data_IF_471841144748
#
_entry.id   IF_471841144748
#
_cell.length_a   1.000
_cell.length_b   1.000
_cell.length_c   1.000
_cell.angle_alpha   90.00
_cell.angle_beta   90.00
_cell.angle_gamma   90.00
#
_symmetry.space_group_name_H-M   'P 1'
#
loop_
_entity.id
_entity.type
_entity.pdbx_description
1 polymer ?
#
# COMPACT_ATOMS: atom_id res chain seq x y z
N UNK A 1 47.83 16.08 24.31
CA UNK A 1 46.11 15.68 24.53
C UNK A 1 44.97 16.27 23.40
N UNK A 2 44.88 15.88 22.16
CA UNK A 2 43.97 16.73 21.42
C UNK A 2 42.84 15.54 21.03
N UNK A 3 41.60 16.13 20.99
CA UNK A 3 40.37 15.61 21.36
C UNK A 3 40.18 14.91 20.63
N UNK A 4 39.54 13.14 20.55
CA UNK A 4 38.52 12.54 19.50
C UNK A 4 37.49 13.35 18.79
N UNK A 5 37.96 13.61 17.16
CA UNK A 5 36.66 13.85 16.47
C UNK A 5 35.91 12.84 16.41
N UNK A 6 34.50 13.18 17.21
CA UNK A 6 33.65 11.81 16.96
C UNK A 6 33.08 11.34 15.71
N UNK A 7 32.87 10.26 15.42
CA UNK A 7 32.65 9.83 14.44
C UNK A 7 31.84 10.19 13.12
N UNK A 8 30.29 11.03 13.97
CA UNK A 8 29.84 12.05 13.25
C UNK A 8 30.28 13.18 12.67
N UNK A 9 31.17 13.64 13.34
CA UNK A 9 31.81 14.43 12.36
C UNK A 9 32.55 14.05 11.27
N UNK A 10 33.29 12.63 10.88
CA UNK A 10 34.29 12.18 10.11
C UNK A 10 32.98 12.30 9.07
N UNK A 11 31.55 11.35 9.54
CA UNK A 11 30.95 10.88 8.52
C UNK A 11 30.01 12.50 7.63
N UNK A 12 29.87 14.00 8.15
CA UNK A 12 29.19 14.83 7.72
C UNK A 12 30.17 15.64 7.29
N UNK A 13 31.68 15.56 7.55
CA UNK A 13 32.60 16.36 6.78
C UNK A 13 32.78 15.05 5.38
N UNK A 14 32.62 13.99 5.26
CA UNK A 14 32.94 13.05 4.46
C UNK A 14 31.83 13.31 3.10
N UNK A 15 30.37 13.28 3.83
CA UNK A 15 29.08 13.85 3.14
C UNK A 15 29.19 15.30 2.30
N UNK A 16 29.65 16.01 3.44
CA UNK A 16 29.73 17.63 2.54
C UNK A 16 30.94 17.98 1.44
N UNK A 17 32.03 16.84 2.04
CA UNK A 17 33.42 16.62 0.84
C UNK A 17 32.69 15.80 -0.54
N UNK A 18 31.74 14.99 -0.34
CA UNK A 18 31.40 14.30 -1.33
C UNK A 18 29.99 14.97 -2.31
N UNK A 19 29.04 16.17 -1.62
CA UNK A 19 28.46 17.11 -2.00
C UNK A 19 29.08 18.12 -2.79
N UNK A 20 29.87 18.77 -2.08
CA UNK A 20 30.87 20.15 -2.41
C UNK A 20 31.38 19.32 -3.90
N UNK A 21 32.12 18.38 -4.21
CA UNK A 21 32.58 17.54 -5.56
C UNK A 21 31.73 17.66 -6.13
N UNK A 22 30.84 17.54 -6.31
CA UNK A 22 29.11 16.72 -7.41
C UNK A 22 28.47 18.54 -7.56
N UNK A 23 28.90 19.22 -6.85
CA UNK A 23 28.36 20.50 -7.17
C UNK A 23 29.43 20.84 -8.06
N UNK A 24 30.90 21.22 -7.60
CA UNK A 24 31.77 21.68 -8.38
C UNK A 24 31.68 20.70 -10.02
N UNK A 25 31.85 19.47 -10.07
CA UNK A 25 31.71 18.91 -11.30
C UNK A 25 30.11 19.16 -12.33
N UNK A 26 29.12 19.68 -11.48
CA UNK A 26 28.13 19.99 -12.44
C UNK A 26 28.38 21.12 -12.60
N UNK A 27 28.92 22.35 -12.25
CA UNK A 27 29.31 23.92 -12.56
C UNK A 27 30.36 23.59 -14.34
N UNK A 28 31.37 22.80 -13.45
CA UNK A 28 32.00 22.53 -14.93
C UNK A 28 31.45 21.83 -15.74
N UNK A 29 30.65 21.08 -15.57
CA UNK A 29 30.07 20.35 -16.78
C UNK A 29 28.94 21.24 -17.74
N UNK A 30 27.84 22.40 -17.13
CA UNK A 30 27.49 23.40 -17.64
C UNK A 30 28.13 24.42 -18.27
N UNK A 31 28.86 24.35 -17.64
CA UNK A 31 29.97 25.87 -18.56
C UNK A 31 30.85 24.81 -19.84
N UNK A 32 31.12 23.96 -19.64
CA UNK A 32 31.92 22.87 -21.51
C UNK A 32 30.79 22.88 -22.40
N UNK A 33 29.47 22.52 -21.77
CA UNK A 33 28.38 22.43 -22.90
C UNK A 33 28.03 23.74 -23.18
N UNK A 34 28.15 24.49 -22.89
CA UNK A 34 27.92 26.10 -23.37
C UNK A 34 28.68 26.46 -24.55
N UNK A 35 30.14 26.39 -23.83
CA UNK A 35 30.94 26.67 -24.70
C UNK A 35 30.48 25.58 -25.87
N UNK A 36 30.57 24.37 -25.84
CA UNK A 36 30.64 23.29 -27.17
C UNK A 36 29.20 23.78 -27.84
N UNK A 37 28.09 24.51 -27.47
CA UNK A 37 27.37 24.93 -28.28
C UNK A 37 27.55 26.06 -28.95
N UNK A 38 28.40 26.85 -28.96
CA UNK A 38 28.91 28.29 -29.16
C UNK A 38 29.68 27.92 -30.36
N UNK A 39 30.53 26.92 -30.14
CA UNK A 39 31.44 26.46 -31.40
C UNK A 39 30.93 25.09 -32.35
N UNK A 40 29.34 24.58 -32.13
CA UNK A 40 28.83 24.17 -33.31
C UNK A 40 28.32 24.94 -33.84
N UNK A 41 27.79 26.13 -33.86
CA UNK A 41 27.07 27.09 -34.37
C UNK A 41 27.84 28.18 -35.48
N UNK A 42 29.39 28.13 -35.32
CA UNK A 42 30.07 28.61 -36.35
C UNK A 42 30.57 27.60 -37.31
N UNK A 43 30.55 26.10 -37.16
CA UNK A 43 31.50 25.30 -37.98
C UNK A 43 29.83 24.38 -39.27
N UNK A 44 28.97 25.05 -38.84
CA UNK A 44 27.58 24.45 -40.04
C UNK A 44 27.46 25.60 -40.63
N UNK A 45 28.06 26.54 -41.19
CA UNK A 45 27.92 27.12 -42.58
C UNK A 45 29.16 27.72 -43.48
N UNK A 46 30.16 26.52 -43.15
CA UNK A 46 31.00 26.01 -44.73
C UNK A 46 31.24 24.92 -44.75
N UNK A 47 30.97 24.12 -45.55
CA UNK A 47 31.36 22.83 -46.66
C UNK A 47 30.03 22.77 -47.48
N UNK A 48 29.95 23.39 -48.83
CA UNK A 48 29.82 22.28 -49.59
C UNK A 48 30.79 21.92 -50.53
N UNK A 49 31.13 20.43 -50.51
CA UNK A 49 32.04 19.67 -52.13
C UNK A 49 32.02 18.35 -51.86
N UNK A 50 32.00 17.76 -52.71
CA UNK A 50 31.10 16.31 -52.95
C UNK A 50 32.03 15.69 -53.26
N UNK A 51 32.84 14.27 -52.96
CA UNK A 51 33.13 13.40 -54.16
C UNK A 51 32.81 12.01 -53.46
N UNK A 52 32.24 10.36 -53.70
CA UNK A 52 32.18 9.77 -54.72
C UNK A 52 33.46 8.53 -54.75
N UNK A 53 33.10 7.17 -54.37
CA UNK A 53 33.38 5.64 -54.51
C UNK A 53 34.94 5.26 -54.65
N UNK A 54 35.29 4.56 -53.83
CA UNK A 54 35.30 2.99 -53.77
C UNK A 54 36.15 2.45 -52.99
N UNK A 55 36.00 0.77 -52.78
CA UNK A 55 36.21 0.07 -51.55
C UNK A 55 37.79 -0.41 -51.78
N UNK A 56 38.45 -0.80 -51.28
CA UNK A 56 39.44 -1.88 -50.66
C UNK A 56 39.48 -2.43 -49.41
N UNK A 57 39.88 -3.67 -48.55
CA UNK A 57 40.22 -4.32 -47.37
C UNK A 57 39.96 -3.87 -45.95
N UNK A 58 39.65 -5.19 -45.40
CA UNK A 58 39.33 -5.09 -44.20
C UNK A 58 40.97 -5.32 -43.37
N UNK A 59 41.21 -4.54 -41.96
CA UNK A 59 41.27 -5.29 -40.81
C UNK A 59 40.88 -4.97 -40.10
N UNK A 60 40.45 -5.67 -38.80
CA UNK A 60 40.22 -6.17 -37.13
C UNK A 60 39.96 -4.82 -36.54
N UNK A 61 38.65 -4.54 -36.12
CA UNK A 61 38.74 -4.22 -34.90
C UNK A 61 39.33 -3.11 -34.40
N UNK A 62 38.74 -2.10 -34.10
CA UNK A 62 38.95 -0.85 -33.37
C UNK A 62 37.70 -0.11 -33.02
N UNK A 63 37.31 -0.66 -31.72
CA UNK A 63 35.86 0.10 -31.11
C UNK A 63 35.62 1.62 -31.58
N UNK A 64 33.83 1.39 -32.30
CA UNK A 64 32.93 2.79 -32.70
C UNK A 64 32.82 3.52 -31.40
N UNK A 65 33.56 3.82 -30.16
CA UNK A 65 32.93 4.39 -28.93
C UNK A 65 34.25 5.46 -29.09
N UNK A 66 35.12 5.53 -29.78
CA UNK A 66 36.47 6.75 -30.06
C UNK A 66 36.25 8.07 -30.69
N UNK A 67 34.99 8.08 -31.24
CA UNK A 67 34.50 9.66 -31.57
C UNK A 67 33.16 10.53 -31.29
N UNK A 68 32.97 10.26 -29.48
CA UNK A 68 31.63 10.94 -29.34
C UNK A 68 32.54 11.90 -27.84
N UNK A 69 34.08 11.91 -27.55
CA UNK A 69 34.35 12.67 -27.26
C UNK A 69 35.76 13.10 -27.20
N UNK A 70 36.22 14.07 -27.82
CA UNK A 70 37.30 14.82 -28.37
C UNK A 70 37.93 15.34 -27.19
N UNK A 71 38.04 14.35 -26.51
CA UNK A 71 38.88 15.63 -24.95
C UNK A 71 39.35 14.88 -23.71
N UNK A 72 39.47 13.42 -23.83
CA UNK A 72 39.69 12.77 -22.55
C UNK A 72 40.90 12.09 -23.17
N UNK A 73 41.62 12.42 -23.95
CA UNK A 73 43.09 11.72 -24.42
C UNK A 73 44.08 12.41 -24.01
N UNK A 74 44.12 13.39 -23.09
CA UNK A 74 45.23 13.73 -22.30
C UNK A 74 45.42 13.91 -20.76
N UNK A 75 44.62 12.81 -20.39
CA UNK A 75 44.80 12.81 -18.52
C UNK A 75 44.47 11.04 -18.53
N UNK A 76 45.79 10.53 -18.76
CA UNK A 76 46.31 8.39 -18.48
C UNK A 76 45.15 8.56 -17.18
N UNK A 77 45.43 9.48 -16.12
CA UNK A 77 44.73 8.19 -14.94
C UNK A 77 42.98 8.54 -15.15
N UNK A 78 42.70 8.89 -15.65
CA UNK A 78 41.13 9.26 -15.60
C UNK A 78 40.42 8.61 -16.39
N UNK A 79 40.84 7.64 -17.38
CA UNK A 79 40.39 6.68 -18.38
C UNK A 79 39.60 5.58 -17.43
N UNK A 80 40.70 4.98 -16.39
CA UNK A 80 40.26 3.68 -15.51
C UNK A 80 39.33 4.00 -15.07
N UNK A 81 39.24 5.21 -14.13
CA UNK A 81 38.16 5.28 -13.14
C UNK A 81 36.84 5.86 -13.64
N UNK A 82 36.66 6.29 -15.03
CA UNK A 82 35.25 6.48 -16.02
C UNK A 82 34.94 5.34 -16.35
N UNK A 83 35.84 4.36 -16.79
CA UNK A 83 34.76 3.05 -17.19
C UNK A 83 34.05 2.18 -15.92
N UNK A 84 35.34 2.15 -14.62
CA UNK A 84 34.45 1.90 -13.49
C UNK A 84 33.60 2.45 -12.91
N UNK A 85 33.31 3.56 -13.05
CA UNK A 85 32.15 4.42 -13.31
C UNK A 85 31.18 4.42 -14.01
N UNK A 86 31.05 4.35 -15.44
CA UNK A 86 30.06 3.86 -15.92
C UNK A 86 29.63 2.15 -15.99
N UNK A 87 30.20 1.29 -15.82
CA UNK A 87 30.09 0.26 -15.61
C UNK A 87 29.48 -0.14 -13.79
N UNK A 88 29.75 0.75 -12.98
CA UNK A 88 29.31 0.56 -11.60
C UNK A 88 27.69 1.15 -12.02
N UNK A 89 27.58 2.40 -12.96
CA UNK A 89 26.14 2.84 -12.82
C UNK A 89 25.34 2.11 -13.81
N UNK A 90 25.76 1.70 -14.98
CA UNK A 90 24.81 0.93 -15.70
C UNK A 90 24.87 -0.77 -14.95
N UNK A 91 25.21 -1.18 -13.85
CA UNK A 91 24.97 -2.52 -13.32
C UNK A 91 24.04 -2.09 -12.14
N UNK A 92 24.10 -0.87 -11.25
CA UNK A 92 23.49 -0.14 -10.42
C UNK A 92 21.89 -0.19 -10.88
N UNK A 93 21.78 0.27 -12.50
CA UNK A 93 20.52 0.70 -13.08
C UNK A 93 19.83 -0.57 -13.34
N UNK A 94 20.67 -1.94 -14.02
CA UNK A 94 20.15 -3.05 -14.57
C UNK A 94 19.79 -3.76 -12.60
N UNK A 95 20.28 -4.15 -11.75
CA UNK A 95 19.70 -4.41 -10.12
C UNK A 95 18.01 -3.67 -9.74
N UNK A 96 18.77 -2.11 -10.16
CA UNK A 96 17.59 -1.48 -9.62
C UNK A 96 15.76 -1.28 -10.59
N UNK A 97 16.36 -1.58 -12.12
CA UNK A 97 15.42 -2.11 -13.23
C UNK A 97 15.01 -3.62 -12.94
N UNK A 98 15.70 -4.24 -12.72
CA UNK A 98 14.94 -5.85 -11.79
C UNK A 98 14.71 -6.23 -10.67
N UNK A 99 15.15 -5.14 -9.89
CA UNK A 99 14.38 -5.36 -8.47
C UNK A 99 12.58 -4.33 -8.75
N UNK A 100 12.90 -3.53 -9.71
CA UNK A 100 11.42 -2.89 -9.77
C UNK A 100 10.25 -3.71 -10.20
N UNK A 101 10.89 -4.75 -11.00
CA UNK A 101 10.38 -5.59 -11.80
C UNK A 101 10.00 -7.04 -11.12
N UNK A 102 10.74 -7.08 -9.97
CA UNK A 102 10.47 -8.27 -8.58
C UNK A 102 9.59 -7.95 -7.75
N UNK A 103 9.56 -6.98 -7.56
CA UNK A 103 8.83 -5.79 -6.95
C UNK A 103 7.59 -5.70 -7.49
N UNK A 104 7.28 -5.53 -8.21
CA UNK A 104 5.55 -5.09 -9.40
C UNK A 104 4.85 -6.27 -8.73
N UNK A 105 3.93 -5.99 -8.38
CA UNK A 105 2.85 -7.17 -8.12
C UNK A 105 1.80 -6.98 -9.15
N UNK A 106 1.33 -8.03 -10.01
CA UNK A 106 0.72 -8.85 -10.41
C UNK A 106 -0.73 -7.55 -10.19
N UNK A 107 -1.86 -7.09 -11.13
CA UNK A 107 -3.32 -6.35 -10.62
C UNK A 107 -3.80 -7.45 -10.75
N UNK A 108 -4.07 -8.46 -10.95
CA UNK A 108 -4.91 -9.87 -10.87
C UNK A 108 -4.01 -10.73 -10.50
N UNK A 109 -4.64 -11.96 -10.20
CA UNK A 109 -3.92 -13.23 -9.67
C UNK A 109 -3.41 -13.95 -11.06
N UNK A 110 -2.37 -14.48 -11.36
CA UNK A 110 -2.16 -15.44 -12.42
C UNK A 110 -3.19 -16.50 -12.44
N UNK A 111 -3.94 -16.87 -13.72
CA UNK A 111 -5.13 -17.65 -13.84
C UNK A 111 -4.16 -18.83 -13.28
N UNK A 112 -3.05 -19.32 -13.14
CA UNK A 112 -2.88 -20.91 -12.64
C UNK A 112 -2.49 -20.44 -11.49
N UNK A 113 -2.32 -19.96 -10.85
CA UNK A 113 -2.96 -19.44 -8.75
C UNK A 113 -4.09 -19.56 -8.32
N UNK A 114 -4.35 -20.39 -7.64
CA UNK A 114 -5.25 -20.51 -7.03
C UNK A 114 -4.98 -20.32 -5.38
N UNK A 115 -5.72 -19.24 -5.07
CA UNK A 115 -5.35 -18.59 -4.09
C UNK A 115 -7.51 -18.24 -3.44
N UNK A 116 -7.45 -18.72 -1.87
CA UNK A 116 -8.32 -18.12 -0.81
C UNK A 116 -7.87 -17.43 0.00
N UNK A 117 -9.41 -16.55 -0.07
CA UNK A 117 -9.29 -15.38 1.38
C UNK A 117 -10.27 -15.91 2.00
N UNK A 118 -10.18 -15.69 3.46
CA UNK A 118 -11.59 -16.00 4.45
C UNK A 118 -11.50 -14.41 4.60
N UNK A 119 -13.08 -13.85 4.70
CA UNK A 119 -13.43 -12.54 5.10
C UNK A 119 -14.25 -12.89 6.35
N UNK A 120 -13.81 -12.44 7.46
CA UNK A 120 -14.87 -12.58 8.79
C UNK A 120 -15.49 -11.44 8.82
N UNK A 121 -16.39 -11.27 8.03
CA UNK A 121 -17.69 -10.23 7.90
C UNK A 121 -19.04 -10.31 7.42
N UNK A 122 -19.62 -9.37 7.28
CA UNK A 122 -21.17 -9.04 7.00
C UNK A 122 -20.99 -8.41 5.59
N UNK A 123 -21.09 -8.51 4.38
CA UNK A 123 -21.21 -8.28 3.25
C UNK A 123 -22.83 -6.91 3.35
N UNK A 124 -23.67 -7.13 4.69
CA UNK A 124 -24.49 -6.19 4.55
C UNK A 124 -23.54 -4.74 4.61
N UNK A 125 -22.51 -4.38 4.91
CA UNK A 125 -21.72 -3.55 5.35
C UNK A 125 -20.86 -2.82 4.00
N UNK A 126 -21.34 -1.61 3.54
CA UNK A 126 -20.61 -1.33 1.90
C UNK A 126 -19.12 -1.34 1.60
N UNK A 127 -18.24 -1.35 3.22
CA UNK A 127 -16.95 -1.86 2.69
C UNK A 127 -16.66 -3.04 2.79
N UNK A 128 -17.14 -3.80 3.54
CA UNK A 128 -16.79 -4.84 3.90
C UNK A 128 -16.94 -5.85 2.30
N UNK A 129 -18.67 -5.43 1.46
CA UNK A 129 -19.13 -5.66 0.07
C UNK A 129 -17.81 -5.22 -0.78
N UNK A 130 -17.75 -3.73 -0.93
CA UNK A 130 -16.47 -3.74 -1.30
C UNK A 130 -14.92 -4.23 -1.68
N UNK A 131 -14.72 -4.52 -0.34
CA UNK A 131 -13.81 -5.08 -0.42
C UNK A 131 -13.71 -7.03 -0.77
N UNK A 132 -14.50 -7.39 -0.81
CA UNK A 132 -14.87 -8.77 -1.25
C UNK A 132 -14.94 -8.52 -3.15
N UNK A 133 -16.05 -7.47 -2.91
CA UNK A 133 -15.74 -7.61 -4.81
C UNK A 133 -14.77 -6.89 -5.44
N UNK A 134 -13.63 -6.09 -4.58
CA UNK A 134 -12.71 -6.06 -5.45
C UNK A 134 -11.24 -7.11 -5.35
N UNK A 135 -11.57 -7.66 -4.37
CA UNK A 135 -10.67 -9.57 -4.26
C UNK A 135 -11.08 -10.43 -5.28
N UNK A 136 -12.71 -10.22 -5.37
CA UNK A 136 -13.20 -11.55 -6.48
C UNK A 136 -12.60 -10.81 -8.00
N UNK A 137 -12.67 -9.66 -8.03
CA UNK A 137 -12.33 -8.89 -9.29
C UNK A 137 -11.10 -9.66 -9.66
N UNK A 138 -9.84 -9.50 -8.80
CA UNK A 138 -8.49 -9.95 -8.44
C UNK A 138 -8.07 -11.50 -8.94
N UNK A 139 -9.07 -11.83 -8.50
CA UNK A 139 -9.66 -13.67 -8.79
C UNK A 139 -9.35 -14.45 -8.03
N UNK A 140 -9.56 -13.78 -6.47
CA UNK A 140 -9.48 -14.48 -5.58
C UNK A 140 -10.80 -15.66 -5.34
N UNK A 141 -10.22 -16.74 -4.78
CA UNK A 141 -11.87 -17.58 -3.88
C UNK A 141 -12.08 -16.79 -2.85
N UNK A 142 -13.52 -15.89 -2.62
CA UNK A 142 -13.58 -15.23 -1.59
C UNK A 142 -14.56 -16.40 -0.86
N UNK A 143 -14.06 -16.65 0.69
CA UNK A 143 -14.96 -17.10 1.52
C UNK A 143 -15.66 -15.98 2.30
N UNK A 144 -16.97 -15.93 2.80
CA UNK A 144 -17.71 -15.07 3.67
C UNK A 144 -18.40 -15.72 4.78
N UNK A 145 -17.48 -15.55 6.06
CA UNK A 145 -18.07 -16.01 7.23
C UNK A 145 -19.22 -14.91 7.87
N UNK A 146 -20.28 -15.00 7.75
CA UNK A 146 -21.56 -13.91 7.77
C UNK A 146 -22.28 -15.16 9.05
N UNK A 147 -23.59 -14.39 10.10
CA UNK A 147 -24.27 -14.69 10.33
C UNK A 147 -25.80 -14.85 9.73
N UNK A 148 -25.49 -13.75 8.59
CA UNK A 148 -26.11 -13.78 7.74
C UNK A 148 -26.30 -14.57 5.78
N UNK A 149 -25.48 -15.20 6.11
CA UNK A 149 -25.03 -16.45 5.17
C UNK A 149 -26.06 -16.77 4.39
N UNK A 150 -26.90 -16.98 5.02
CA UNK A 150 -28.02 -17.62 4.58
C UNK A 150 -28.64 -16.93 2.90
N UNK A 151 -28.84 -15.85 3.40
CA UNK A 151 -29.40 -14.56 2.75
C UNK A 151 -28.35 -14.43 1.44
N UNK A 152 -27.25 -14.73 1.73
CA UNK A 152 -26.25 -14.48 0.25
C UNK A 152 -26.12 -15.96 -0.23
N UNK A 153 -26.54 -17.02 0.05
CA UNK A 153 -26.55 -18.71 -0.38
C UNK A 153 -27.03 -18.14 -1.78
N UNK A 154 -28.39 -17.88 -1.36
CA UNK A 154 -29.49 -17.41 -2.73
C UNK A 154 -28.79 -17.29 -4.16
N UNK A 155 -27.79 -16.17 -3.77
CA UNK A 155 -26.80 -15.55 -5.33
C UNK A 155 -25.53 -16.65 -5.10
N UNK A 156 -25.45 -17.49 -4.84
CA UNK A 156 -24.11 -18.53 -5.08
C UNK A 156 -24.17 -18.81 -6.25
N UNK A 157 -25.23 -18.85 -7.19
CA UNK A 157 -25.37 -19.28 -8.42
C UNK A 157 -25.11 -18.27 -9.46
N UNK A 158 -25.08 -17.19 -9.22
CA UNK A 158 -24.69 -16.19 -9.72
C UNK A 158 -22.90 -15.67 -9.42
N UNK A 159 -22.25 -16.06 -8.47
CA UNK A 159 -21.01 -15.80 -8.19
C UNK A 159 -19.84 -16.96 -7.71
N UNK A 160 -19.33 -17.80 -8.69
CA UNK A 160 -18.75 -19.35 -9.02
C UNK A 160 -17.31 -18.58 -8.19
N UNK A 161 -16.58 -18.07 -7.43
CA UNK A 161 -15.97 -17.97 -6.70
C UNK A 161 -16.22 -17.31 -5.33
N UNK A 162 -17.46 -16.83 -4.89
CA UNK A 162 -17.68 -16.56 -3.18
C UNK A 162 -18.34 -17.48 -2.49
N UNK A 163 -18.14 -17.96 -1.69
CA UNK A 163 -18.39 -18.97 -0.80
C UNK A 163 -18.93 -18.75 0.62
N UNK A 164 -20.37 -18.23 0.60
CA UNK A 164 -20.60 -18.02 1.89
C UNK A 164 -20.92 -18.90 3.00
N UNK A 165 -19.86 -19.07 3.94
CA UNK A 165 -20.05 -19.64 5.28
C UNK A 165 -20.42 -19.33 6.34
N UNK A 166 -21.99 -20.08 6.76
CA UNK A 166 -22.17 -19.64 8.41
C UNK A 166 -21.44 -20.01 9.72
N UNK A 167 -21.26 -19.37 10.51
CA UNK A 167 -19.73 -19.28 11.81
C UNK A 167 -20.73 -20.21 12.34
N UNK A 168 -21.94 -20.54 12.70
CA UNK A 168 -22.52 -21.83 13.50
C UNK A 168 -22.53 -23.23 12.81
N UNK A 169 -22.56 -23.17 11.12
CA UNK A 169 -22.64 -24.44 10.99
C UNK A 169 -21.34 -25.22 10.58
N UNK A 170 -21.10 -26.29 11.71
CA UNK A 170 -19.93 -26.79 11.67
C UNK A 170 -19.72 -27.72 10.04
N UNK A 171 -21.03 -27.55 9.04
CA UNK A 171 -20.28 -28.12 7.95
C UNK A 171 -19.56 -27.10 6.47
N UNK A 172 -20.00 -26.11 6.79
CA UNK A 172 -19.91 -25.22 6.61
C UNK A 172 -18.37 -24.49 6.59
N UNK A 173 -17.84 -24.87 8.15
CA UNK A 173 -16.57 -24.55 8.71
C UNK A 173 -15.78 -25.91 7.85
N UNK A 174 -16.31 -27.11 7.97
CA UNK A 174 -15.43 -28.22 7.67
C UNK A 174 -15.43 -28.29 6.43
N UNK A 175 -16.28 -27.80 4.93
CA UNK A 175 -16.29 -27.55 4.13
C UNK A 175 -15.25 -26.36 3.83
N UNK A 176 -14.83 -25.28 4.54
CA UNK A 176 -13.64 -24.48 4.66
C UNK A 176 -12.64 -25.06 4.62
N UNK A 177 -12.07 -25.62 5.69
CA UNK A 177 -10.96 -26.65 6.33
C UNK A 177 -10.61 -27.87 4.91
N UNK A 178 -11.62 -28.45 4.72
CA UNK A 178 -11.27 -29.26 3.31
C UNK A 178 -10.76 -28.31 2.18
N UNK A 179 -11.51 -27.82 1.90
CA UNK A 179 -11.31 -26.75 0.81
C UNK A 179 -9.66 -26.48 0.60
N UNK A 180 -9.25 -26.20 1.88
CA UNK A 180 -7.68 -25.33 2.29
C UNK A 180 -6.75 -26.59 2.58
N UNK A 181 -6.96 -27.28 2.69
CA UNK A 181 -6.48 -29.01 3.36
C UNK A 181 -6.57 -30.10 2.35
N UNK A 182 -7.62 -30.31 1.63
CA UNK A 182 -7.31 -31.54 0.60
C UNK A 182 -6.61 -30.97 -0.66
N UNK A 183 -5.78 -31.73 -1.00
CA UNK A 183 -4.49 -31.18 -1.80
C UNK A 183 -5.57 -31.64 -3.08
N UNK A 184 -6.29 -30.58 -4.00
CA UNK A 184 -6.82 -30.71 -5.25
C UNK A 184 -5.56 -29.96 -5.98
N UNK A 185 -5.40 -30.38 -7.35
CA UNK A 185 -4.21 -29.78 -8.26
C UNK A 185 -5.33 -29.15 -9.22
N UNK A 186 -4.43 -27.72 -9.12
CA UNK A 186 -3.10 -27.05 -8.67
C UNK A 186 -3.49 -26.74 -7.10
N UNK A 187 -2.85 -26.79 -6.32
CA UNK A 187 -2.45 -26.70 -4.71
C UNK A 187 -3.42 -25.29 -4.16
N UNK A 188 -4.30 -25.59 -3.63
CA UNK A 188 -5.04 -23.89 -2.79
C UNK A 188 -4.66 -23.73 -1.98
N UNK A 189 -4.15 -22.16 -1.98
CA UNK A 189 -3.65 -21.34 -1.01
C UNK A 189 -4.24 -20.45 0.00
N UNK A 190 -4.21 -20.30 0.78
CA UNK A 190 -5.07 -19.70 1.93
C UNK A 190 -3.57 -18.62 2.14
N UNK A 191 -4.17 -17.03 1.32
CA UNK A 191 -3.72 -16.18 1.71
C UNK A 191 -3.31 -15.68 2.61
N UNK A 192 -4.62 -15.58 3.10
CA UNK A 192 -5.00 -14.34 4.54
C UNK A 192 -6.48 -14.69 4.68
N UNK A 193 -6.95 -13.90 6.02
CA UNK A 193 -7.60 -14.72 6.72
C UNK A 193 -8.13 -12.76 6.95
N UNK A 194 -9.15 -12.09 6.72
CA UNK A 194 -9.44 -10.69 6.73
C UNK A 194 -10.33 -10.78 7.98
N UNK A 195 -10.11 -10.36 9.41
CA UNK A 195 -10.94 -9.75 10.60
C UNK A 195 -11.84 -8.50 10.22
N UNK A 196 -12.67 -8.37 9.69
CA UNK A 196 -14.02 -7.60 9.58
C UNK A 196 -14.79 -7.28 10.18
N UNK A 197 -14.90 -6.40 11.06
CA UNK A 197 -16.59 -5.86 11.92
C UNK A 197 -17.18 -5.05 11.01
N UNK A 198 -18.13 -4.24 11.53
CA UNK A 198 -18.92 -3.43 10.69
C UNK A 198 -17.98 -2.08 10.86
N UNK A 199 -17.67 -1.97 9.69
CA UNK A 199 -16.89 -0.50 9.08
C UNK A 199 -17.80 0.69 9.17
N UNK A 200 -19.01 0.62 9.29
CA UNK A 200 -19.75 1.53 8.55
C UNK A 200 -20.81 1.66 9.57
N UNK A 201 -20.79 2.96 10.30
CA UNK A 201 -21.60 3.11 11.60
C UNK A 201 -22.38 4.13 11.47
N UNK A 202 -24.05 4.10 11.53
CA UNK A 202 -24.96 4.85 11.46
C UNK A 202 -25.56 4.67 12.48
N UNK A 203 -25.81 5.14 14.02
CA UNK A 203 -25.79 7.09 13.64
C UNK A 203 -25.13 7.66 15.56
N UNK A 204 -25.52 8.62 15.35
CA UNK A 204 -24.94 9.67 16.62
C UNK A 204 -25.70 9.08 17.51
N UNK A 205 -25.45 8.73 18.89
CA UNK A 205 -26.51 8.66 20.23
C UNK A 205 -26.32 7.70 21.01
N UNK A 206 -26.82 6.97 21.84
CA UNK A 206 -26.80 6.29 23.10
C UNK A 206 -27.44 5.03 22.55
N UNK A 207 -26.92 3.79 22.32
CA UNK A 207 -27.21 2.65 22.30
C UNK A 207 -28.11 1.73 23.19
N UNK A 208 -29.23 1.32 23.20
CA UNK A 208 -29.20 0.57 24.45
C UNK A 208 -28.65 -0.84 24.81
N UNK A 209 -28.25 -0.82 26.09
CA UNK A 209 -27.23 -2.17 25.97
C UNK A 209 -27.57 -3.38 25.34
N UNK A 210 -28.76 -4.08 24.74
CA UNK A 210 -29.35 -4.98 24.47
C UNK A 210 -28.82 -5.08 22.83
N UNK A 211 -28.74 -3.70 22.26
CA UNK A 211 -28.25 -3.23 20.97
C UNK A 211 -27.05 -3.50 21.01
N UNK A 212 -26.20 -2.92 21.74
CA UNK A 212 -24.63 -2.80 22.24
C UNK A 212 -24.46 -4.60 22.30
N UNK A 213 -25.12 -4.89 22.90
CA UNK A 213 -24.79 -6.79 23.45
C UNK A 213 -24.72 -7.28 21.90
N UNK A 214 -26.35 -7.54 21.00
CA UNK A 214 -26.33 -8.02 19.79
C UNK A 214 -24.91 -7.26 19.09
N UNK A 215 -25.00 -6.00 18.92
CA UNK A 215 -23.66 -5.53 17.80
C UNK A 215 -21.90 -6.25 18.13
N UNK A 216 -21.98 -6.37 19.26
CA UNK A 216 -20.52 -6.93 20.03
C UNK A 216 -20.10 -8.16 19.55
N UNK A 217 -21.77 -9.32 19.85
CA UNK A 217 -21.76 -10.80 19.90
C UNK A 217 -21.87 -11.08 18.33
N UNK A 218 -22.56 -10.27 17.45
CA UNK A 218 -22.40 -10.36 15.63
C UNK A 218 -21.34 -10.28 15.32
N UNK A 219 -20.69 -8.99 15.81
CA UNK A 219 -19.72 -8.27 14.72
C UNK A 219 -18.22 -8.84 15.11
N UNK A 220 -18.13 -9.41 16.35
CA UNK A 220 -16.88 -9.69 17.24
C UNK A 220 -16.90 -10.79 17.62
N UNK A 221 -17.55 -11.50 18.47
CA UNK A 221 -17.58 -12.13 19.31
C UNK A 221 -17.59 -13.67 18.75
N UNK A 222 -18.60 -13.60 17.75
CA UNK A 222 -19.26 -15.08 16.29
C UNK A 222 -17.74 -15.25 15.98
N UNK A 223 -17.17 -14.08 15.46
CA UNK A 223 -16.05 -14.36 13.71
C UNK A 223 -14.50 -14.42 14.99
N UNK A 224 -14.31 -14.31 16.22
CA UNK A 224 -13.25 -14.67 17.06
C UNK A 224 -13.36 -16.16 17.41
N UNK A 225 -14.37 -16.18 17.71
CA UNK A 225 -14.89 -17.78 18.61
C UNK A 225 -14.66 -18.68 16.98
N UNK A 226 -15.22 -18.47 15.78
CA UNK A 226 -14.87 -18.92 14.13
C UNK A 226 -13.23 -18.94 14.54
N UNK A 227 -12.90 -17.89 14.25
CA UNK A 227 -11.07 -17.58 14.23
C UNK A 227 -10.73 -18.64 14.69
N UNK A 228 -10.68 -18.64 16.43
CA UNK A 228 -10.16 -19.68 17.27
C UNK A 228 -10.24 -21.20 16.71
N UNK A 229 -11.13 -21.43 16.68
CA UNK A 229 -11.83 -23.19 16.18
C UNK A 229 -10.76 -23.13 14.72
N UNK A 230 -11.08 -22.03 14.02
CA UNK A 230 -10.04 -22.31 12.31
C UNK A 230 -8.79 -22.69 13.20
N UNK A 231 -8.17 -21.91 13.38
CA UNK A 231 -6.62 -21.78 13.79
C UNK A 231 -5.50 -22.83 13.93
N UNK A 232 -6.26 -23.91 14.71
CA UNK A 232 -5.71 -25.20 14.91
C UNK A 232 -5.67 -25.96 13.46
N UNK A 233 -6.38 -25.83 12.44
CA UNK A 233 -6.72 -26.56 11.03
C UNK A 233 -6.02 -25.83 9.86
N UNK A 234 -5.46 -24.86 10.42
CA UNK A 234 -4.65 -24.50 9.29
C UNK A 234 -3.32 -24.59 8.79
N UNK A 235 -3.26 -25.20 7.41
CA UNK A 235 -1.77 -25.81 6.86
C UNK A 235 -0.68 -25.21 7.06
N UNK A 236 -0.52 -23.86 7.14
CA UNK A 236 0.39 -22.61 7.15
C UNK A 236 0.91 -22.29 8.30
N UNK A 237 2.29 -22.37 8.28
CA UNK A 237 2.69 -22.48 10.14
C UNK A 237 2.88 -20.48 10.17
N UNK A 238 2.79 -19.58 9.13
CA UNK A 238 2.47 -18.37 8.65
C UNK A 238 1.53 -17.71 8.34
N UNK A 239 0.11 -18.02 8.82
CA UNK A 239 -1.18 -17.86 8.25
C UNK A 239 -0.71 -15.92 8.22
N UNK A 240 -1.34 -15.59 7.33
CA UNK A 240 -1.81 -13.82 7.77
C UNK A 240 -2.94 -13.81 8.24
N UNK A 241 -3.04 -13.01 8.89
CA UNK A 241 -4.30 -12.59 9.46
C UNK A 241 -4.42 -11.05 9.69
N UNK A 242 -5.44 -10.18 9.11
CA UNK A 242 -5.66 -8.96 9.09
C UNK A 242 -6.63 -8.40 9.74
N UNK A 243 -6.47 -7.47 11.08
CA UNK A 243 -7.89 -7.08 11.78
C UNK A 243 -8.17 -5.72 11.43
N UNK A 244 -9.09 -5.50 10.78
CA UNK A 244 -9.52 -4.24 10.69
C UNK A 244 -10.44 -3.41 11.84
N UNK A 245 -9.84 -2.19 12.12
CA UNK A 245 -10.22 -1.47 13.20
C UNK A 245 -10.77 -0.32 13.16
N UNK A 246 -11.69 0.11 13.39
CA UNK A 246 -12.33 1.26 13.15
C UNK A 246 -12.37 2.08 14.49
N UNK A 247 -10.76 2.45 14.39
CA UNK A 247 -10.19 3.57 15.40
C UNK A 247 -10.08 4.97 15.43
N UNK A 248 -10.78 5.87 14.56
CA UNK A 248 -10.57 7.21 14.01
C UNK A 248 -11.57 7.51 14.91
N UNK A 249 -12.89 7.72 15.36
CA UNK A 249 -13.84 8.15 16.25
C UNK A 249 -12.91 7.82 17.86
N UNK A 250 -12.48 6.27 18.11
CA UNK A 250 -11.51 6.36 19.06
C UNK A 250 -10.83 7.21 19.58
N UNK A 251 -9.56 6.94 18.26
CA UNK A 251 -8.43 8.09 18.22
C UNK A 251 -8.93 9.98 18.84
N UNK A 252 -10.11 10.30 18.16
CA UNK A 252 -10.42 11.62 17.90
C UNK A 252 -11.15 11.93 19.54
N UNK A 253 -11.31 11.08 20.57
CA UNK A 253 -11.91 11.01 21.25
C UNK A 253 -13.30 11.80 21.50
N UNK A 254 -14.25 11.10 20.45
CA UNK A 254 -15.46 11.67 20.28
C UNK A 254 -16.20 10.87 21.22
N UNK A 255 -17.28 11.47 21.89
CA UNK A 255 -18.17 10.60 23.00
C UNK A 255 -19.57 10.27 22.61
N UNK A 256 -19.63 11.03 21.99
CA UNK A 256 -20.70 10.53 21.10
C UNK A 256 -21.51 8.99 20.21
N UNK A 257 -20.34 8.45 20.15
CA UNK A 257 -20.10 6.62 19.35
C UNK A 257 -19.76 5.54 20.06
N UNK A 258 -20.12 5.30 20.94
CA UNK A 258 -20.18 4.37 21.77
C UNK A 258 -19.95 3.49 21.32
N UNK A 259 -20.38 2.51 20.42
CA UNK A 259 -19.99 1.64 19.74
C UNK A 259 -18.94 1.23 18.61
N UNK A 260 -18.43 2.23 17.93
CA UNK A 260 -17.34 2.21 17.45
C UNK A 260 -16.31 2.36 18.75
N UNK A 261 -16.08 2.70 19.88
CA UNK A 261 -15.49 2.78 20.99
C UNK A 261 -15.00 1.81 21.49
N UNK A 262 -15.75 0.93 21.82
CA UNK A 262 -16.07 -0.34 22.35
C UNK A 262 -15.41 -1.34 21.30
N UNK A 263 -15.36 -1.13 20.09
CA UNK A 263 -15.56 -2.36 19.05
C UNK A 263 -13.97 -2.13 18.64
N UNK A 264 -13.56 -0.69 18.71
CA UNK A 264 -12.33 -0.46 18.54
C UNK A 264 -11.36 -1.45 19.61
N UNK A 265 -11.85 -0.92 20.46
CA UNK A 265 -11.17 -1.42 22.24
C UNK A 265 -11.41 -2.86 22.14
N UNK A 266 -12.43 -3.44 21.58
CA UNK A 266 -12.24 -5.25 21.77
C UNK A 266 -11.44 -5.90 20.41
N UNK A 267 -11.25 -4.69 19.51
CA UNK A 267 -9.86 -5.55 18.46
C UNK A 267 -9.02 -5.42 18.17
N UNK A 268 -8.39 -4.04 19.40
CA UNK A 268 -7.28 -3.93 20.16
C UNK A 268 -7.03 -5.09 21.00
N UNK A 269 -7.85 -5.76 21.95
CA UNK A 269 -7.47 -6.53 22.42
C UNK A 269 -7.32 -7.98 22.01
N UNK A 270 -8.06 -8.45 20.66
CA UNK A 270 -8.03 -9.42 19.75
C UNK A 270 -6.75 -9.29 18.90
N UNK A 271 -6.12 -8.06 18.70
CA UNK A 271 -4.68 -7.87 18.40
C UNK A 271 -3.99 -8.82 19.06
N UNK A 272 -3.83 -8.07 20.09
CA UNK A 272 -3.13 -8.23 21.79
C UNK A 272 -3.16 -9.69 21.91
N UNK A 273 -4.07 -10.49 22.13
CA UNK A 273 -4.13 -12.00 22.52
C UNK A 273 -3.57 -13.12 21.11
N UNK A 274 -4.09 -12.65 19.84
CA UNK A 274 -3.59 -13.15 18.76
C UNK A 274 -2.11 -13.04 18.21
N UNK A 275 -1.07 -11.90 18.90
CA UNK A 275 -0.02 -11.89 18.81
C UNK A 275 0.76 -12.64 19.42
N UNK A 276 0.54 -13.02 20.54
CA UNK A 276 0.67 -14.30 20.62
C UNK A 276 1.25 -15.87 20.03
N UNK A 277 0.56 -16.26 18.98
CA UNK A 277 0.35 -17.03 18.50
C UNK A 277 1.60 -16.95 17.41
N UNK A 278 2.87 -18.23 17.58
CA UNK A 278 3.91 -18.03 16.52
C UNK A 278 3.61 -18.50 15.34
N UNK A 279 2.24 -19.26 14.81
CA UNK A 279 2.35 -19.90 13.86
C UNK A 279 1.17 -18.63 13.02
N UNK A 280 0.96 -17.87 13.38
CA UNK A 280 0.06 -16.67 13.00
C UNK A 280 0.95 -15.01 12.75
N UNK A 281 0.82 -14.21 11.13
CA UNK A 281 1.28 -13.02 11.36
C UNK A 281 0.06 -12.38 11.37
N UNK A 282 0.01 -11.91 12.33
CA UNK A 282 -1.34 -10.69 12.49
C UNK A 282 -0.67 -9.45 11.95
N UNK A 283 -1.76 -8.87 11.25
CA UNK A 283 -1.73 -7.25 11.08
C UNK A 283 -2.86 -6.33 11.72
N UNK A 284 -2.81 -5.32 12.20
CA UNK A 284 -3.88 -4.30 12.46
C UNK A 284 -4.25 -3.38 11.40
N UNK A 285 -4.94 -2.79 10.85
CA UNK A 285 -5.51 -1.96 9.82
C UNK A 285 -6.17 -0.68 10.70
N UNK A 286 -5.72 0.22 11.21
CA UNK A 286 -6.32 1.38 11.71
C UNK A 286 -7.22 2.36 10.31
N UNK A 287 -8.11 2.33 10.14
CA UNK A 287 -9.20 2.80 9.70
C UNK A 287 -9.68 4.48 9.43
N UNK A 288 -9.54 5.21 8.53
CA UNK A 288 -9.59 6.15 8.59
C UNK A 288 -11.23 6.99 7.81
N UNK A 289 -11.13 8.00 7.04
CA UNK A 289 -12.18 8.48 6.52
C UNK A 289 -12.42 8.05 4.69
N UNK A 290 -12.80 6.65 4.39
CA UNK A 290 -13.08 6.23 2.71
C UNK A 290 -14.83 7.30 2.18
N UNK A 291 -13.98 7.44 0.83
CA UNK A 291 -15.37 7.67 -0.13
C UNK A 291 -15.82 6.20 -0.93
N UNK A 292 -17.21 6.05 -0.57
CA UNK A 292 -17.73 4.73 -0.72
C UNK A 292 -18.81 5.12 -2.12
N UNK A 293 -18.49 4.84 -3.04
CA UNK A 293 -20.21 5.31 -4.36
C UNK A 293 -21.22 6.20 -4.38
N UNK A 294 -19.94 7.61 -4.17
CA UNK A 294 -20.56 9.45 -4.14
C UNK A 294 -21.06 9.51 -2.77
N UNK A 295 -21.03 8.78 -1.75
CA UNK A 295 -21.51 9.06 -0.10
C UNK A 295 -19.74 9.64 -0.05
N UNK A 296 -19.67 10.56 1.07
CA UNK A 296 -19.00 11.28 1.37
C UNK A 296 -17.89 10.37 2.49
N UNK A 297 -18.48 10.22 3.18
CA UNK A 297 -17.47 8.98 4.09
C UNK A 297 -18.32 7.69 4.41
N UNK A 298 -17.90 6.90 4.83
CA UNK A 298 -17.94 5.67 5.40
C UNK A 298 -18.41 6.09 7.43
N UNK A 299 -18.08 7.38 7.54
CA UNK A 299 -18.60 8.07 9.03
C UNK A 299 -19.46 8.70 8.23
N UNK A 300 -20.38 8.70 8.08
CA UNK A 300 -21.77 9.65 7.54
C UNK A 300 -21.90 10.62 9.17
N UNK A 301 -21.45 10.72 9.91
CA UNK A 301 -21.40 11.79 10.99
C UNK A 301 -20.12 13.13 10.70
N UNK A 302 -19.04 12.70 10.25
CA UNK A 302 -18.32 13.85 9.96
C UNK A 302 -18.14 14.57 8.54
N UNK A 303 -19.05 14.27 7.84
CA UNK A 303 -19.65 15.12 6.90
C UNK A 303 -18.10 15.63 6.28
N UNK A 304 -16.83 14.83 6.25
CA UNK A 304 -15.86 15.07 5.53
C UNK A 304 -15.76 14.09 4.20
N UNK A 305 -15.25 14.66 3.46
CA UNK A 305 -14.66 13.63 1.97
C UNK A 305 -13.40 13.20 2.59
N UNK A 306 -13.78 11.45 2.35
CA UNK A 306 -12.78 10.66 2.85
C UNK A 306 -11.61 10.65 1.30
N UNK A 307 -11.03 9.30 1.49
CA UNK A 307 -10.06 9.14 0.30
C UNK A 307 -11.27 8.12 -0.54
N UNK A 308 -10.91 8.16 -1.59
CA UNK A 308 -11.03 6.89 -2.37
C UNK A 308 -10.96 5.78 -2.15
N UNK A 309 -12.14 4.58 -1.70
CA UNK A 309 -11.82 3.31 -1.54
C UNK A 309 -10.88 2.52 -2.18
N UNK A 310 -10.70 2.37 -3.19
CA UNK A 310 -10.14 1.65 -3.91
C UNK A 310 -8.66 2.26 -4.13
N UNK A 311 -8.22 3.41 -3.40
CA UNK A 311 -6.69 3.90 -3.46
C UNK A 311 -6.42 3.60 -1.92
N UNK A 312 -7.66 3.80 -0.87
CA UNK A 312 -7.17 3.92 0.09
C UNK A 312 -7.39 2.75 0.90
N UNK A 313 -8.02 1.90 0.42
CA UNK A 313 -8.15 0.57 1.41
C UNK A 313 -7.79 -0.93 0.38
N UNK A 314 -8.30 -0.89 -1.07
CA UNK A 314 -8.25 -2.20 -1.45
C UNK A 314 -7.27 -2.59 -2.23
N UNK A 315 -6.18 -1.33 -2.80
CA UNK A 315 -5.15 -1.76 -3.19
C UNK A 315 -4.05 -1.96 -2.37
N UNK A 316 -4.40 -1.04 -1.08
CA UNK A 316 -2.99 -1.32 -0.05
C UNK A 316 -3.00 -2.60 0.42
N UNK A 317 -4.27 -3.29 0.38
CA UNK A 317 -4.77 -4.17 1.33
C UNK A 317 -4.52 -5.94 0.41
N UNK A 318 -4.96 -5.81 -0.62
CA UNK A 318 -4.26 -6.54 -1.41
C UNK A 318 -3.23 -6.78 -1.89
N UNK A 319 -1.96 -5.24 -2.11
CA UNK A 319 -0.25 -5.16 -2.14
C UNK A 319 0.14 -5.86 -0.79
N UNK A 320 -0.67 -5.87 0.37
CA UNK A 320 -0.28 -6.38 1.47
C UNK A 320 -0.21 -8.00 1.78
N UNK A 321 -1.51 -8.70 1.26
CA UNK A 321 -1.85 -10.25 0.85
C UNK A 321 -0.65 -10.59 -0.17
N UNK A 322 -0.84 -10.04 -1.60
CA UNK A 322 0.39 -10.50 -2.38
C UNK A 322 2.17 -10.39 -1.91
N UNK A 323 2.22 -9.50 -1.10
CA UNK A 323 3.84 -9.58 -0.61
C UNK A 323 3.93 -10.51 0.45
N UNK A 324 2.95 -10.60 1.05
CA UNK A 324 2.98 -11.28 2.78
C UNK A 324 3.17 -12.95 1.53
N UNK A 325 2.71 -13.48 0.44
CA UNK A 325 2.48 -14.84 0.14
C UNK A 325 3.41 -14.26 -1.30
N UNK A 326 3.95 -13.77 -1.60
CA UNK A 326 4.85 -13.61 -2.75
C UNK A 326 6.52 -13.67 -2.59
N UNK A 327 7.72 -13.91 -2.96
CA UNK A 327 8.26 -14.20 -3.41
C UNK A 327 9.12 -13.79 -2.08
N UNK A 328 10.34 -14.21 -1.66
CA UNK A 328 11.71 -13.88 -0.68
C UNK A 328 12.01 -12.98 -0.88
N UNK A 329 12.10 -11.69 -2.12
CA UNK A 329 12.20 -10.40 -2.12
C UNK A 329 11.17 -9.83 -1.20
N UNK A 330 9.89 -9.65 -2.17
CA UNK A 330 8.78 -8.98 -1.64
C UNK A 330 8.56 -9.51 0.70
N UNK A 331 8.98 -10.64 0.59
CA UNK A 331 8.96 -10.42 1.93
C UNK A 331 10.09 -10.14 3.17
N UNK A 332 10.80 -10.28 2.22
CA UNK A 332 12.24 -9.51 2.96
C UNK A 332 11.99 -8.16 3.03
N UNK A 333 11.05 -7.35 1.65
CA UNK A 333 10.72 -5.95 1.64
C UNK A 333 9.63 -5.44 3.13
N UNK A 334 8.73 -6.57 2.88
CA UNK A 334 7.57 -6.01 4.14
C UNK A 334 8.10 -6.14 5.17
N UNK A 335 9.40 -7.25 5.43
CA UNK A 335 10.04 -7.85 6.86
C UNK A 335 10.74 -5.89 7.39
N UNK A 336 11.53 -5.68 6.10
CA UNK A 336 12.19 -4.28 6.11
C UNK A 336 11.15 -3.43 6.50
N UNK A 337 10.29 -3.25 5.86
CA UNK A 337 9.05 -2.28 6.34
C UNK A 337 8.18 -2.25 7.55
N UNK A 338 8.58 -3.42 8.39
CA UNK A 338 7.58 -3.96 9.81
C UNK A 338 9.05 -3.51 10.28
N UNK A 339 10.28 -3.39 10.37
CA UNK A 339 11.38 -3.96 11.26
C UNK A 339 11.40 -4.62 12.08
N UNK A 340 10.89 -5.99 10.86
CA UNK A 340 11.26 -7.53 11.29
C UNK A 340 10.41 -7.64 12.18
N UNK A 341 9.02 -6.89 12.03
CA UNK A 341 7.27 -7.65 12.28
C UNK A 341 7.34 -6.70 13.48
N UNK A 342 7.96 -5.67 14.53
CA UNK A 342 7.41 -5.19 15.73
C UNK A 342 6.64 -3.95 15.05
N UNK A 343 6.41 -3.72 14.04
CA UNK A 343 5.83 -2.80 13.87
C UNK A 343 4.47 -3.31 12.30
N UNK A 344 3.31 -3.79 13.08
CA UNK A 344 2.21 -4.71 12.62
C UNK A 344 0.79 -3.68 12.07
N UNK A 345 1.12 -2.57 12.31
CA UNK A 345 0.23 -1.52 12.77
C UNK A 345 0.37 -0.47 11.23
N UNK A 346 -0.65 -0.37 10.58
CA UNK A 346 -1.11 0.27 9.25
C UNK A 346 -2.39 1.05 9.95
N UNK A 347 -1.95 2.43 8.84
CA UNK A 347 -3.27 2.95 8.95
C UNK A 347 -3.72 3.85 7.67
N UNK A 348 -4.69 3.04 6.72
CA UNK A 348 -5.20 3.66 5.69
C UNK A 348 -6.47 4.60 5.63
N UNK A 349 -6.22 4.97 4.93
CA UNK A 349 -7.49 6.37 4.54
C UNK A 349 -7.06 7.18 5.05
N UNK A 350 -7.94 8.49 4.58
CA UNK A 350 -7.59 10.00 5.37
C UNK A 350 -7.84 10.11 6.91
N UNK A 351 -6.62 11.09 7.26
CA UNK A 351 -6.84 10.77 8.55
C UNK A 351 -6.55 10.21 9.67
N UNK A 352 -6.34 8.73 8.89
CA UNK A 352 -6.58 7.31 9.79
C UNK A 352 -5.33 7.62 10.85
N UNK A 353 -3.95 8.05 10.21
CA UNK A 353 -2.43 8.08 11.08
C UNK A 353 -2.52 10.04 11.79
N UNK A 354 -3.29 10.40 11.29
CA UNK A 354 -3.33 12.20 12.08
C UNK A 354 -3.78 12.10 12.99
N UNK A 355 -5.08 10.77 13.46
CA UNK A 355 -6.09 10.85 14.11
C UNK A 355 -4.97 10.35 15.50
N UNK A 356 -4.58 9.62 15.61
CA UNK A 356 -3.27 8.93 16.69
C UNK A 356 -2.54 10.26 17.25
N UNK A 357 -2.70 11.42 16.53
CA UNK A 357 -1.59 12.42 17.48
C UNK A 357 -2.69 13.58 18.07
N UNK A 358 -1.89 13.89 19.45
CA UNK A 358 -2.85 14.50 20.44
C UNK A 358 -3.74 15.86 19.98
N UNK A 359 -2.95 16.16 18.93
CA UNK A 359 -3.79 17.71 18.55
C UNK A 359 -4.59 17.37 17.23
N UNK A 360 -4.60 15.99 16.92
CA UNK A 360 -5.33 15.73 16.15
C UNK A 360 -6.74 16.15 15.62
N UNK A 361 -7.85 16.36 17.00
CA UNK A 361 -8.92 17.12 17.11
C UNK A 361 -8.72 18.52 16.52
N UNK A 362 -7.92 19.22 17.17
CA UNK A 362 -8.08 20.14 16.92
C UNK A 362 -7.72 20.66 15.34
N UNK A 363 -6.64 19.82 14.45
CA UNK A 363 -6.79 20.34 13.30
C UNK A 363 -7.78 19.61 12.42
N UNK A 364 -8.57 18.52 13.07
CA UNK A 364 -9.85 18.31 12.29
C UNK A 364 -10.78 19.57 12.65
N UNK A 365 -10.93 20.06 13.59
CA UNK A 365 -11.79 20.79 14.00
C UNK A 365 -11.40 22.46 12.81
N UNK A 366 -10.14 22.43 13.04
CA UNK A 366 -9.91 23.93 12.29
C UNK A 366 -9.98 23.09 10.47
N UNK A 367 -9.58 21.69 9.79
CA UNK A 367 -9.89 21.75 8.66
C UNK A 367 -11.50 21.90 8.37
N UNK A 368 -12.43 21.48 9.17
CA UNK A 368 -13.76 21.45 9.01
C UNK A 368 -14.43 23.14 9.13
N UNK A 369 -13.62 24.04 10.03
CA UNK A 369 -13.86 25.25 9.83
C UNK A 369 -13.36 25.85 8.89
N UNK A 370 -12.25 25.93 8.47
CA UNK A 370 -12.22 26.69 6.85
C UNK A 370 -12.77 25.35 5.57
N UNK A 371 -13.40 24.33 5.59
CA UNK A 371 -14.33 24.06 4.62
C UNK A 371 -15.52 24.79 4.73
N UNK A 372 -15.64 25.14 5.91
CA UNK A 372 -17.33 25.43 5.94
C UNK A 372 -17.33 26.90 5.47
N UNK A 373 -16.51 27.44 5.98
CA UNK A 373 -15.50 29.05 5.75
C UNK A 373 -15.81 29.34 3.98
N UNK A 374 -15.17 28.13 3.34
CA UNK A 374 -14.47 28.34 1.96
C UNK A 374 -16.28 28.03 1.15
N UNK A 375 -16.70 26.73 1.91
CA UNK A 375 -18.28 27.02 1.11
C UNK A 375 -18.83 28.15 1.33
N UNK A 376 -18.93 28.87 2.75
CA UNK A 376 -19.91 30.31 2.70
C UNK A 376 -19.64 31.16 1.69
N UNK A 377 -18.01 31.37 1.98
CA UNK A 377 -17.65 31.97 0.36
C UNK A 377 -17.89 31.94 -0.84
N UNK A 378 -17.77 30.68 -1.58
CA UNK A 378 -18.52 30.27 -2.50
C UNK A 378 -19.77 30.59 -3.11
N UNK A 379 -20.35 30.41 -2.02
CA UNK A 379 -21.85 30.43 -1.90
C UNK A 379 -22.44 31.91 -1.99
N UNK A 380 -21.45 32.65 -1.36
CA UNK A 380 -21.92 34.02 -1.17
C UNK A 380 -21.69 34.79 -2.54
N UNK A 381 -20.68 34.18 -2.99
CA UNK A 381 -19.92 34.61 -4.55
C UNK A 381 -20.81 34.23 -6.00
N UNK A 382 -21.76 33.10 -5.55
CA UNK A 382 -22.43 32.33 -6.78
C UNK A 382 -24.06 32.89 -6.11
N UNK A 383 -24.05 33.64 -5.18
CA UNK A 383 -25.84 34.37 -4.83
C UNK A 383 -25.41 35.73 -4.93
N UNK A 384 -23.72 36.56 -5.12
CA UNK A 384 -23.68 37.40 -6.06
C UNK A 384 -23.36 37.82 -7.39
N UNK A 385 -22.97 36.46 -7.60
CA UNK A 385 -22.66 36.40 -9.69
C UNK A 385 -24.72 36.10 -9.61
N UNK A 386 -25.44 35.27 -9.35
CA UNK A 386 -26.81 35.50 -9.92
C UNK A 386 -27.27 36.98 -9.55
N UNK A 387 -27.47 37.19 -9.15
CA UNK A 387 -28.01 39.10 -8.84
C UNK A 387 -27.08 39.97 -9.61
N UNK A 388 -26.33 39.50 -10.59
CA UNK A 388 -25.41 40.26 -11.70
C UNK A 388 -26.22 39.89 -13.25
N UNK A 389 -27.28 39.07 -13.31
CA UNK A 389 -27.50 38.41 -14.68
C UNK A 389 -29.01 38.86 -13.94
#
# INVERSE_FOLDING_TARGET
MSSDQDFVDKLFNASFKLAKKSIDIADSTTHSVINSIGNIKDKVFDSSNIDVFQPETVPTTKGIFSGILPGINSIEPIKENWMYGLSISATALLIIWKWNKLLCLPDHIPQNENMCVLVLGDMSDPIIRSQVMDLYRRRFTVFICSENSSSFKQFEEETDFIHPINPASPSDLAFFTEFITQGSEPPRKLASILFMPNLSYQPTGELPVESMQHELKTNILTYYNTLIKLIPHLPNSNTQIILFNPSLTYNLGTTHHTTELFISGFITSVFKALKNYKTLSISMVNLGLFQVRGQLSNYKHMRLTGKDISCGLHTPIYKMIMRHNGNLLQQFVEWLSTCGGKYQIYYLGKFSYLSTLPFAPFLMKFQISIASSFKFARKFIADKLTVLN
#
